data_IF_851507682367
#
_entry.id   IF_851507682367
#
_cell.length_a   1.000
_cell.length_b   1.000
_cell.length_c   1.000
_cell.angle_alpha   90.00
_cell.angle_beta   90.00
_cell.angle_gamma   90.00
#
_symmetry.space_group_name_H-M   'P 1'
#
loop_
_entity.id
_entity.type
_entity.pdbx_description
1 polymer ?
#
# COMPACT_ATOMS: atom_id res chain seq x y z
N UNK A 1 23.38 86.28 -23.05
CA UNK A 1 24.42 85.21 -22.26
C UNK A 1 23.13 84.35 -21.88
N UNK A 2 23.31 83.03 -22.46
CA UNK A 2 22.40 81.67 -22.17
C UNK A 2 23.32 80.91 -21.09
N UNK A 3 22.17 80.32 -20.34
CA UNK A 3 22.85 79.52 -19.50
C UNK A 3 22.75 78.22 -19.64
N UNK A 4 24.05 77.82 -19.13
CA UNK A 4 24.22 76.39 -20.04
C UNK A 4 23.50 75.70 -19.18
N UNK A 5 23.31 74.06 -20.13
CA UNK A 5 23.06 73.11 -19.59
C UNK A 5 23.26 72.77 -18.60
N UNK A 6 22.89 72.65 -17.04
CA UNK A 6 23.07 71.67 -15.83
C UNK A 6 22.78 70.42 -16.13
N UNK A 7 23.84 69.65 -16.31
CA UNK A 7 24.04 67.62 -16.64
C UNK A 7 23.81 67.42 -15.43
N UNK A 8 22.37 66.97 -15.00
CA UNK A 8 21.87 66.36 -14.04
C UNK A 8 22.46 65.05 -13.91
N UNK A 9 23.86 65.26 -12.63
CA UNK A 9 24.31 64.26 -11.90
C UNK A 9 23.62 63.21 -11.66
N UNK A 10 23.58 62.24 -12.62
CA UNK A 10 22.46 60.73 -12.50
C UNK A 10 23.55 59.80 -11.15
N UNK A 11 22.52 59.73 -9.95
CA UNK A 11 22.48 59.49 -8.50
C UNK A 11 22.64 58.16 -8.55
N UNK A 12 23.99 57.47 -9.13
CA UNK A 12 24.67 56.19 -8.94
C UNK A 12 23.95 55.65 -7.41
N UNK A 13 23.23 54.91 -8.02
CA UNK A 13 22.52 53.92 -6.42
C UNK A 13 23.48 52.94 -6.21
N UNK A 14 23.87 52.63 -5.01
CA UNK A 14 25.36 51.57 -4.79
C UNK A 14 24.36 50.28 -5.23
N UNK A 15 25.31 49.55 -5.84
CA UNK A 15 25.20 48.04 -6.45
C UNK A 15 25.23 47.02 -5.17
N UNK A 16 24.92 46.93 -3.88
CA UNK A 16 24.81 46.71 -3.06
C UNK A 16 23.57 46.54 -2.35
N UNK A 17 22.55 47.55 -2.83
CA UNK A 17 20.90 47.34 -2.58
C UNK A 17 20.21 46.47 -4.03
N UNK A 18 20.68 46.24 -4.86
CA UNK A 18 20.45 45.44 -5.78
C UNK A 18 20.80 43.46 -5.05
N UNK A 19 21.90 43.86 -4.72
CA UNK A 19 22.46 42.31 -4.16
C UNK A 19 21.49 42.43 -3.06
N UNK A 20 21.27 43.20 -2.02
CA UNK A 20 20.53 43.10 -0.92
C UNK A 20 18.78 42.76 -1.09
N UNK A 21 18.25 43.55 -2.29
CA UNK A 21 16.65 43.00 -2.89
C UNK A 21 16.89 41.99 -3.02
N UNK A 22 17.76 41.12 -3.68
CA UNK A 22 17.91 40.24 -4.56
C UNK A 22 17.90 38.91 -3.65
N UNK A 23 18.80 38.82 -2.79
CA UNK A 23 18.85 37.87 -1.68
C UNK A 23 17.83 37.71 -0.80
N UNK A 24 17.53 39.06 -0.26
CA UNK A 24 16.37 39.13 0.28
C UNK A 24 15.03 38.82 0.12
N UNK A 25 14.92 39.23 -1.44
CA UNK A 25 13.37 38.35 -2.13
C UNK A 25 13.70 36.92 -2.22
N UNK A 26 14.56 36.33 -2.38
CA UNK A 26 14.86 34.61 -2.43
C UNK A 26 14.54 33.86 -1.36
N UNK A 27 15.41 34.66 -0.01
CA UNK A 27 15.25 34.43 1.62
C UNK A 27 13.71 34.06 1.97
N UNK A 28 13.03 35.33 1.36
CA UNK A 28 11.67 35.60 1.94
C UNK A 28 10.92 34.79 1.17
N UNK A 29 11.09 34.21 0.02
CA UNK A 29 10.25 33.47 -1.14
C UNK A 29 10.51 31.99 -0.53
N UNK A 30 11.78 31.53 -0.62
CA UNK A 30 12.29 30.68 0.86
C UNK A 30 11.16 30.01 1.98
N UNK A 31 11.05 31.28 2.52
CA UNK A 31 10.14 30.86 3.65
C UNK A 31 8.91 30.97 3.52
N UNK A 32 8.52 31.77 2.75
CA UNK A 32 7.01 31.12 2.26
C UNK A 32 6.85 29.95 1.82
N UNK A 33 7.56 29.43 0.73
CA UNK A 33 7.50 28.26 0.11
C UNK A 33 7.71 27.09 1.12
N UNK A 34 8.09 26.65 2.14
CA UNK A 34 8.37 26.17 3.31
C UNK A 34 7.31 26.29 3.77
N UNK A 35 6.77 27.31 4.43
CA UNK A 35 5.87 27.34 5.34
C UNK A 35 4.71 26.79 4.54
N UNK A 36 4.00 27.31 3.20
CA UNK A 36 3.21 26.73 2.54
C UNK A 36 3.05 25.27 2.67
N UNK A 37 4.46 24.16 1.66
CA UNK A 37 4.51 23.21 2.22
C UNK A 37 4.41 22.48 3.23
N UNK A 38 4.60 23.28 4.80
CA UNK A 38 4.72 22.67 6.23
C UNK A 38 2.99 22.65 6.53
N UNK A 39 2.47 23.31 6.40
CA UNK A 39 1.03 23.69 6.35
C UNK A 39 0.03 22.54 6.10
N UNK A 40 0.46 22.36 4.34
CA UNK A 40 -0.02 21.47 3.69
C UNK A 40 0.32 20.18 3.97
N UNK A 41 1.52 19.60 4.49
CA UNK A 41 1.45 18.78 5.02
C UNK A 41 1.01 18.57 6.78
N UNK A 42 0.74 19.33 7.01
CA UNK A 42 0.46 19.74 8.77
C UNK A 42 -1.51 19.17 8.64
N UNK A 43 -2.26 19.38 7.94
CA UNK A 43 -3.58 19.54 7.06
C UNK A 43 -3.87 18.33 7.15
N UNK A 44 -2.82 17.26 5.80
CA UNK A 44 -3.09 15.94 5.64
C UNK A 44 -2.62 15.42 6.56
N UNK A 45 -1.95 15.50 7.71
CA UNK A 45 -1.52 14.92 8.84
C UNK A 45 -2.92 14.78 9.77
N UNK A 46 -3.82 15.92 9.86
CA UNK A 46 -4.71 15.96 10.60
C UNK A 46 -6.00 15.12 10.26
N UNK A 47 -6.25 15.46 8.38
CA UNK A 47 -7.07 14.60 8.10
C UNK A 47 -6.74 12.98 8.19
N UNK A 48 -5.53 12.35 7.89
CA UNK A 48 -5.05 11.14 8.17
C UNK A 48 -5.73 10.78 9.93
N UNK A 49 -5.00 11.62 10.43
CA UNK A 49 -5.88 11.10 12.47
C UNK A 49 -6.80 10.74 11.86
N UNK A 50 -8.13 11.63 11.42
CA UNK A 50 -9.34 11.69 11.87
C UNK A 50 -9.77 10.13 11.09
N UNK A 51 -9.20 10.49 9.62
CA UNK A 51 -9.59 8.68 8.86
C UNK A 51 -9.07 7.76 9.65
N UNK A 52 -8.62 7.68 9.97
CA UNK A 52 -7.64 6.54 10.84
C UNK A 52 -8.52 6.27 11.92
N UNK A 53 -8.77 7.22 12.78
CA UNK A 53 -9.82 7.33 14.02
C UNK A 53 -11.05 6.72 13.75
N UNK A 54 -11.63 6.69 12.87
CA UNK A 54 -13.16 7.01 12.47
C UNK A 54 -13.10 5.57 11.82
N UNK A 55 -13.77 4.11 12.53
CA UNK A 55 -13.87 3.19 12.02
C UNK A 55 -14.87 3.17 10.53
N UNK A 56 -15.95 4.44 10.52
CA UNK A 56 -16.83 3.92 9.09
C UNK A 56 -16.03 4.74 8.08
N UNK A 57 -15.16 5.50 8.03
CA UNK A 57 -14.21 5.79 7.31
C UNK A 57 -13.36 5.22 6.65
N UNK A 58 -12.58 4.64 7.37
CA UNK A 58 -11.92 3.54 7.27
C UNK A 58 -12.25 2.70 6.14
N UNK A 59 -13.72 1.78 6.70
CA UNK A 59 -14.59 0.09 6.17
C UNK A 59 -14.73 1.23 4.85
N UNK A 60 -15.39 2.45 4.80
CA UNK A 60 -15.42 2.79 3.31
C UNK A 60 -14.47 3.32 2.13
N UNK A 61 -13.59 3.87 2.90
CA UNK A 61 -12.50 3.71 2.13
C UNK A 61 -11.43 2.67 1.70
N UNK A 62 -11.38 1.24 2.69
CA UNK A 62 -11.18 0.56 2.41
C UNK A 62 -11.93 -0.73 1.20
N UNK A 63 -13.53 -0.65 1.41
CA UNK A 63 -14.42 -1.40 0.24
C UNK A 63 -14.17 0.07 -0.75
N UNK A 64 -13.93 0.78 -0.85
CA UNK A 64 -13.79 1.75 -2.22
C UNK A 64 -12.33 1.10 -3.14
N UNK A 65 -11.32 1.35 -2.09
CA UNK A 65 -9.59 0.88 -2.80
C UNK A 65 -9.76 -0.94 -2.99
N UNK A 66 -11.09 -1.85 -2.44
CA UNK A 66 -10.43 -2.86 -3.26
C UNK A 66 -11.60 -3.39 -4.33
N UNK A 67 -12.00 -2.33 -4.52
CA UNK A 67 -13.60 -2.48 -5.53
C UNK A 67 -15.09 -3.44 -4.67
N UNK A 68 -14.90 -3.25 -3.31
CA UNK A 68 -15.90 -4.01 -2.85
C UNK A 68 -16.81 -3.56 -2.13
N UNK A 69 -18.35 -4.27 -2.48
CA UNK A 69 -19.27 -3.69 -1.75
C UNK A 69 -19.14 -3.71 -0.31
N UNK A 70 -19.23 -5.30 0.19
CA UNK A 70 -19.41 -5.69 1.32
C UNK A 70 -17.95 -6.22 1.70
N UNK A 71 -17.48 -5.99 2.98
CA UNK A 71 -16.27 -6.93 3.35
C UNK A 71 -16.35 -8.44 4.14
N UNK A 72 -15.48 -9.01 3.66
CA UNK A 72 -16.15 -10.61 3.60
C UNK A 72 -15.76 -10.62 4.93
N UNK A 73 -17.13 -10.77 5.98
CA UNK A 73 -17.59 -11.61 7.27
C UNK A 73 -16.70 -12.58 7.94
N UNK A 74 -15.97 -12.09 8.99
CA UNK A 74 -16.09 -11.05 9.92
C UNK A 74 -14.62 -10.31 10.24
N UNK A 75 -14.22 -9.74 8.76
CA UNK A 75 -13.27 -8.94 8.51
C UNK A 75 -13.66 -7.34 9.02
N UNK A 76 -13.41 -6.66 9.62
CA UNK A 76 -13.26 -5.24 10.11
C UNK A 76 -11.75 -4.34 8.82
N UNK A 77 -11.73 -3.26 8.77
CA UNK A 77 -10.70 -2.44 7.97
C UNK A 77 -9.97 -1.83 9.64
N UNK A 78 -8.94 -2.72 9.57
CA UNK A 78 -8.22 -2.17 10.49
C UNK A 78 -7.26 -0.47 10.41
N UNK A 79 -6.99 -1.04 9.23
CA UNK A 79 -5.86 0.13 8.70
C UNK A 79 -6.41 0.72 6.64
N UNK A 80 -6.39 2.16 6.67
CA UNK A 80 -6.06 2.37 4.95
C UNK A 80 -4.96 3.29 5.03
N UNK A 81 -4.31 3.08 4.63
CA UNK A 81 -3.12 4.36 3.98
C UNK A 81 -3.27 4.28 2.25
N UNK A 82 -3.05 5.72 2.33
CA UNK A 82 -2.95 5.88 0.52
C UNK A 82 -1.66 6.83 0.53
N UNK A 83 -0.52 6.76 -0.42
CA UNK A 83 0.16 7.66 -0.70
C UNK A 83 0.27 8.30 -2.42
N UNK A 84 -0.30 9.27 -2.48
CA UNK A 84 -0.50 9.80 -3.84
C UNK A 84 1.15 9.43 -4.35
N UNK A 85 0.34 8.77 -5.65
CA UNK A 85 1.29 8.36 -6.81
C UNK A 85 2.54 7.24 -6.30
N UNK A 86 2.25 6.94 -5.02
CA UNK A 86 3.29 5.53 -4.55
C UNK A 86 2.77 4.21 -4.47
N UNK A 87 1.47 4.26 -3.44
CA UNK A 87 0.58 3.10 -3.17
C UNK A 87 -0.23 3.65 -2.34
N UNK A 88 -1.22 2.70 -2.53
CA UNK A 88 -2.33 2.11 -1.23
C UNK A 88 -2.27 1.22 -0.93
N UNK A 89 -3.02 0.91 0.07
CA UNK A 89 -2.60 -0.44 1.21
C UNK A 89 -3.85 -0.02 2.38
N UNK A 90 -4.42 -1.34 2.67
CA UNK A 90 -5.77 -1.96 3.00
C UNK A 90 -5.37 -2.83 4.13
N UNK A 91 -5.99 -3.17 4.93
CA UNK A 91 -4.94 -4.18 6.14
C UNK A 91 -6.73 -4.12 6.67
N UNK A 92 -7.25 -5.73 6.09
CA UNK A 92 -8.36 -5.78 7.57
C UNK A 92 -8.10 -7.38 8.41
N UNK A 93 -9.02 -7.13 9.52
CA UNK A 93 -8.44 -7.91 10.25
C UNK A 93 -9.69 -8.41 10.91
N UNK A 94 -9.64 -9.82 11.73
CA UNK A 94 -11.27 -10.29 12.26
C UNK A 94 -10.81 -9.50 13.96
N UNK A 95 -12.13 -8.71 14.98
CA UNK A 95 -11.85 -8.49 15.91
C UNK A 95 -10.80 -9.24 16.98
N UNK A 96 -10.02 -9.03 17.83
CA UNK A 96 -8.74 -9.84 18.14
C UNK A 96 -9.60 -10.91 19.46
N UNK A 97 -9.98 -11.77 18.78
CA UNK A 97 -10.13 -13.48 19.58
C UNK A 97 -8.77 -13.46 20.75
N UNK A 98 -9.19 -13.62 22.25
CA UNK A 98 -8.13 -13.64 22.94
C UNK A 98 -7.14 -14.94 22.79
N UNK A 99 -6.13 -14.41 22.47
CA UNK A 99 -4.80 -15.38 22.26
C UNK A 99 -5.02 -16.32 21.07
N UNK A 100 -5.76 -15.82 19.60
CA UNK A 100 -5.25 -16.28 18.51
C UNK A 100 -4.33 -15.46 17.81
N UNK A 101 -3.86 -16.29 16.96
CA UNK A 101 -2.81 -15.02 16.09
C UNK A 101 -3.38 -14.48 14.95
N UNK A 102 -3.14 -13.30 14.64
CA UNK A 102 -3.78 -12.40 13.55
C UNK A 102 -4.28 -13.00 12.63
N UNK A 103 -5.74 -13.07 12.49
CA UNK A 103 -6.21 -13.17 10.79
C UNK A 103 -6.93 -12.23 10.20
N UNK A 104 -5.68 -12.06 9.38
CA UNK A 104 -5.51 -10.62 8.49
C UNK A 104 -5.68 -11.14 7.00
N UNK A 105 -6.11 -9.53 6.26
CA UNK A 105 -5.77 -9.53 5.19
C UNK A 105 -5.04 -8.42 4.63
N UNK A 106 -3.64 -8.25 4.09
CA UNK A 106 -3.01 -7.34 4.12
C UNK A 106 -2.87 -6.78 2.05
N UNK A 107 -3.33 -5.85 1.87
CA UNK A 107 -3.84 -5.56 0.11
C UNK A 107 -2.97 -4.21 -0.25
N UNK A 108 -1.67 -4.75 -1.21
CA UNK A 108 -1.13 -3.24 -2.08
C UNK A 108 -1.71 -3.39 -2.79
N UNK A 109 -1.70 -2.19 -3.73
CA UNK A 109 -1.81 -1.38 -4.79
C UNK A 109 -0.46 -0.40 -5.31
N UNK A 110 0.30 -0.73 -5.88
CA UNK A 110 1.18 -0.17 -7.00
C UNK A 110 1.51 0.52 -7.55
N UNK A 111 1.73 1.50 -7.20
CA UNK A 111 1.25 2.85 -8.51
C UNK A 111 2.42 2.82 -9.94
N UNK A 112 3.80 2.61 -9.32
CA UNK A 112 4.58 2.38 -9.99
C UNK A 112 5.43 1.07 -10.00
N UNK A 113 6.19 0.85 -11.38
CA UNK A 113 6.76 -0.56 -11.53
C UNK A 113 7.78 -0.78 -10.83
N UNK A 114 7.55 -1.05 -9.43
CA UNK A 114 8.65 -1.79 -8.42
C UNK A 114 9.30 -2.71 -8.91
N UNK A 115 10.86 -2.67 -8.92
CA UNK A 115 11.59 -4.20 -9.33
C UNK A 115 11.04 -5.47 -9.06
N UNK A 116 10.28 -5.25 -7.44
CA UNK A 116 9.55 -6.38 -6.90
C UNK A 116 8.44 -6.86 -7.77
N UNK A 117 8.09 -6.22 -8.62
CA UNK A 117 6.48 -6.51 -9.35
C UNK A 117 6.45 -8.24 -9.78
N UNK A 118 7.99 -7.75 -10.55
CA UNK A 118 8.03 -8.97 -11.56
C UNK A 118 8.80 -9.94 -10.70
N UNK A 119 8.88 -9.88 -9.51
CA UNK A 119 9.48 -10.95 -8.54
C UNK A 119 8.15 -11.46 -8.22
N UNK A 120 7.10 -10.92 -7.42
CA UNK A 120 5.90 -11.28 -6.83
C UNK A 120 5.20 -12.15 -8.06
N UNK A 121 4.62 -11.84 -9.64
CA UNK A 121 4.61 -12.71 -10.61
C UNK A 121 5.34 -13.68 -10.92
N UNK A 122 6.93 -13.74 -10.98
CA UNK A 122 7.36 -14.86 -11.01
C UNK A 122 7.51 -15.90 -10.01
N UNK A 123 7.43 -15.76 -8.80
CA UNK A 123 6.82 -16.66 -7.81
C UNK A 123 5.76 -17.14 -7.50
N UNK A 124 3.95 -16.49 -8.13
CA UNK A 124 2.71 -16.81 -8.29
C UNK A 124 2.81 -17.94 -9.94
N UNK A 125 3.81 -17.40 -10.69
CA UNK A 125 4.07 -18.15 -11.32
C UNK A 125 4.65 -19.76 -11.54
N UNK A 126 5.29 -19.86 -10.52
CA UNK A 126 6.07 -20.99 -10.27
C UNK A 126 7.65 -20.66 -10.79
N UNK A 127 8.23 -19.83 -11.14
CA UNK A 127 9.17 -19.57 -11.75
C UNK A 127 10.23 -18.98 -10.59
N UNK A 128 9.85 -19.26 -9.43
CA UNK A 128 10.87 -18.50 -8.30
C UNK A 128 10.51 -19.49 -7.26
N UNK A 129 11.41 -19.82 -6.15
CA UNK A 129 10.92 -20.17 -4.87
C UNK A 129 10.47 -19.55 -3.76
N UNK A 130 10.77 -18.07 -3.69
CA UNK A 130 10.66 -17.84 -3.05
C UNK A 130 10.02 -15.82 -3.43
N UNK A 131 9.14 -15.42 -2.50
CA UNK A 131 8.30 -13.97 -2.94
C UNK A 131 9.48 -12.83 -3.12
N UNK A 132 10.39 -13.28 -1.94
CA UNK A 132 10.92 -12.33 -1.17
C UNK A 132 10.37 -11.17 -0.72
N UNK A 133 10.60 -9.85 -0.69
CA UNK A 133 9.82 -8.67 0.15
C UNK A 133 8.84 -8.21 -0.68
N UNK A 134 7.66 -8.39 -0.76
CA UNK A 134 6.65 -7.78 -1.64
C UNK A 134 6.56 -6.36 -1.89
N UNK A 135 6.47 -5.49 -0.67
CA UNK A 135 6.54 -3.94 -0.74
C UNK A 135 7.05 -3.69 0.38
N UNK A 136 8.64 -2.56 -0.22
CA UNK A 136 9.37 -2.26 0.94
C UNK A 136 10.45 -3.22 1.48
N UNK A 137 10.79 -2.89 3.00
CA UNK A 137 11.10 -3.81 3.92
C UNK A 137 10.40 -4.57 4.87
N UNK A 138 9.34 -3.77 5.13
CA UNK A 138 8.53 -3.14 6.14
C UNK A 138 7.31 -5.27 6.34
N UNK A 139 7.36 -5.92 4.52
CA UNK A 139 6.54 -6.87 4.80
C UNK A 139 7.24 -7.89 4.04
N UNK A 140 7.68 -8.86 5.09
CA UNK A 140 8.29 -10.10 4.53
C UNK A 140 7.74 -11.70 4.48
N UNK A 141 7.62 -12.11 3.85
CA UNK A 141 7.02 -13.23 3.59
C UNK A 141 8.03 -14.27 3.28
N UNK A 142 8.01 -15.04 4.10
CA UNK A 142 9.21 -16.14 4.02
C UNK A 142 8.11 -17.47 3.67
N UNK A 143 8.23 -17.89 2.74
CA UNK A 143 7.51 -19.37 2.18
C UNK A 143 8.10 -20.55 2.99
N UNK A 144 7.72 -21.36 3.66
CA UNK A 144 8.59 -22.55 4.09
C UNK A 144 8.54 -23.70 3.00
N UNK A 145 6.84 -23.68 2.93
CA UNK A 145 6.00 -24.76 1.95
C UNK A 145 4.99 -24.54 1.08
N UNK A 146 5.58 -24.03 0.00
CA UNK A 146 4.19 -24.18 -0.99
C UNK A 146 3.32 -25.15 -0.86
N UNK A 147 1.71 -25.42 -0.51
CA UNK A 147 1.10 -25.93 -0.53
C UNK A 147 0.18 -26.09 -2.26
N UNK A 148 -0.11 -25.14 -2.48
CA UNK A 148 -1.10 -24.30 -3.40
C UNK A 148 -0.82 -23.35 -4.70
N UNK A 149 -0.84 -23.44 -5.77
CA UNK A 149 -1.13 -22.36 -6.54
C UNK A 149 -2.00 -22.57 -7.39
N UNK A 150 -3.04 -21.63 -8.10
CA UNK A 150 -3.80 -21.84 -8.62
C UNK A 150 -4.55 -20.40 -9.45
N UNK A 151 -5.44 -20.58 -10.44
CA UNK A 151 -5.55 -19.57 -11.31
C UNK A 151 -7.46 -19.38 -10.91
N UNK A 152 -8.02 -18.31 -10.67
CA UNK A 152 -9.25 -18.30 -10.36
C UNK A 152 -9.59 -16.71 -11.35
N UNK A 153 -11.10 -16.93 -12.21
CA UNK A 153 -10.99 -16.44 -13.15
C UNK A 153 -12.67 -15.59 -12.69
N UNK A 154 -12.45 -14.35 -12.73
CA UNK A 154 -13.55 -13.21 -12.35
C UNK A 154 -13.80 -12.39 -13.48
N UNK A 155 -15.01 -11.83 -13.52
CA UNK A 155 -15.36 -11.05 -14.76
C UNK A 155 -14.47 -10.10 -15.31
N UNK A 156 -14.32 -9.15 -14.45
CA UNK A 156 -13.59 -7.86 -14.70
C UNK A 156 -11.56 -8.05 -14.94
N UNK A 157 -11.07 -9.12 -14.54
CA UNK A 157 -9.88 -9.67 -13.85
C UNK A 157 -9.79 -11.07 -13.55
N UNK A 158 -8.77 -11.18 -13.63
CA UNK A 158 -7.70 -13.03 -12.57
C UNK A 158 -6.84 -12.67 -11.57
N UNK A 159 -7.43 -13.62 -11.45
CA UNK A 159 -6.45 -13.66 -9.47
C UNK A 159 -5.72 -15.39 -9.64
N UNK A 160 -4.22 -14.79 -9.32
CA UNK A 160 -3.32 -15.97 -9.22
C UNK A 160 -3.43 -15.89 -7.94
N UNK A 161 -3.01 -17.19 -7.67
CA UNK A 161 -2.64 -17.19 -6.11
C UNK A 161 -1.79 -18.39 -5.64
N UNK A 162 -0.79 -17.82 -4.88
CA UNK A 162 -0.15 -19.13 -3.90
C UNK A 162 -0.38 -19.25 -2.50
N UNK A 163 -0.70 -20.53 -1.88
CA UNK A 163 -0.73 -20.70 -0.31
C UNK A 163 0.09 -21.44 -0.18
N UNK A 164 0.43 -21.18 1.22
CA UNK A 164 1.80 -21.11 1.81
C UNK A 164 1.92 -21.41 3.01
N UNK A 165 2.44 -22.55 3.98
CA UNK A 165 3.21 -22.08 4.74
C UNK A 165 4.69 -21.76 4.89
N UNK A 166 4.49 -20.48 6.06
CA UNK A 166 5.59 -19.59 6.58
C UNK A 166 5.60 -19.05 7.65
N UNK A 167 6.78 -18.10 7.63
CA UNK A 167 6.66 -16.73 8.36
C UNK A 167 6.02 -15.69 7.72
N UNK A 168 5.02 -14.46 8.51
CA UNK A 168 4.87 -13.31 8.26
C UNK A 168 5.48 -12.62 8.69
N UNK A 169 6.47 -11.15 8.45
CA UNK A 169 6.32 -10.88 9.42
C UNK A 169 6.22 -9.05 9.23
N UNK A 170 5.08 -7.92 9.98
CA UNK A 170 4.65 -6.40 9.91
C UNK A 170 5.35 -5.68 10.36
N UNK A 171 6.43 -4.99 9.85
CA UNK A 171 7.37 -4.19 10.26
C UNK A 171 8.80 -4.71 11.13
N UNK A 172 8.41 -3.97 12.38
CA UNK A 172 9.61 -5.21 13.70
C UNK A 172 9.35 -5.74 14.35
N UNK A 173 7.73 -6.57 13.99
CA UNK A 173 7.45 -7.12 15.05
C UNK A 173 7.67 -8.84 14.72
N UNK A 174 7.92 -9.79 16.02
CA UNK A 174 7.96 -10.67 16.02
C UNK A 174 7.38 -11.62 14.79
N UNK A 175 7.98 -12.05 13.56
CA UNK A 175 7.85 -13.23 12.92
C UNK A 175 6.53 -14.31 12.90
N UNK A 176 5.40 -14.15 13.16
CA UNK A 176 4.33 -15.24 13.08
C UNK A 176 4.50 -16.36 11.97
N UNK A 177 4.29 -17.32 12.93
CA UNK A 177 4.15 -18.92 12.03
C UNK A 177 2.82 -18.83 11.50
N UNK A 178 2.88 -19.17 10.48
CA UNK A 178 1.30 -19.07 9.91
C UNK A 178 0.65 -20.01 8.53
N UNK A 179 -0.41 -19.88 8.11
CA UNK A 179 -1.10 -20.07 6.55
C UNK A 179 -0.99 -18.70 6.11
N UNK A 180 -0.99 -18.56 4.49
CA UNK A 180 -1.35 -17.68 3.75
C UNK A 180 -1.34 -17.63 2.10
N UNK A 181 -2.03 -17.03 2.06
CA UNK A 181 -2.84 -17.00 0.42
C UNK A 181 -1.61 -15.85 -0.58
N UNK A 182 -1.06 -15.38 -0.90
CA UNK A 182 -0.60 -14.56 -1.86
C UNK A 182 -1.44 -14.58 -3.09
N UNK A 183 -1.95 -13.56 -3.38
CA UNK A 183 -2.86 -13.26 -4.21
C UNK A 183 -2.77 -12.25 -5.22
N UNK A 184 -2.60 -12.21 -6.25
CA UNK A 184 -2.37 -11.66 -7.66
C UNK A 184 -3.75 -10.71 -8.61
N UNK A 185 -3.70 -9.48 -8.21
CA UNK A 185 -4.83 -9.54 -9.48
C UNK A 185 -4.59 -8.50 -10.40
N UNK A 186 -4.81 -9.41 -11.72
CA UNK A 186 -4.35 -9.20 -12.46
C UNK A 186 -5.54 -8.42 -13.45
N UNK A 187 -5.45 -7.29 -13.42
CA UNK A 187 -6.08 -6.46 -14.44
C UNK A 187 -5.44 -6.32 -15.76
N UNK A 188 -6.77 -6.30 -16.94
CA UNK A 188 -6.69 -6.45 -18.59
C UNK A 188 -6.17 -4.79 -18.51
N UNK A 189 -4.91 -4.65 -19.83
CA UNK A 189 -4.79 -3.12 -20.02
C UNK A 189 -3.70 -2.16 -19.05
N UNK A 190 -3.72 -2.79 -17.83
CA UNK A 190 -2.85 -1.93 -16.47
C UNK A 190 -2.24 -2.73 -16.00
N UNK A 191 -0.92 -1.99 -16.16
CA UNK A 191 0.62 -2.53 -15.52
C UNK A 191 0.68 -2.22 -13.85
N UNK A 192 0.15 -1.90 -13.16
CA UNK A 192 0.00 -1.57 -11.95
C UNK A 192 -0.17 -2.86 -11.07
N UNK A 193 0.42 -2.81 -9.94
CA UNK A 193 0.27 -4.38 -9.42
C UNK A 193 -0.20 -4.02 -8.24
N UNK A 194 -1.00 -4.88 -7.94
CA UNK A 194 -2.58 -5.49 -7.06
C UNK A 194 -2.51 -6.38 -6.24
N UNK A 195 -1.45 -6.57 -4.89
CA UNK A 195 -1.64 -8.03 -4.48
C UNK A 195 -1.73 -8.01 -3.20
N UNK A 196 -2.27 -8.81 -2.39
CA UNK A 196 -3.11 -9.10 -1.43
C UNK A 196 -2.10 -10.20 -0.67
N UNK A 197 -2.08 -10.00 0.54
CA UNK A 197 -2.20 -11.41 1.56
C UNK A 197 -2.96 -12.14 2.44
N UNK A 198 -3.80 -13.07 2.43
CA UNK A 198 -4.47 -13.36 3.68
C UNK A 198 -3.91 -14.28 4.00
N UNK A 199 -4.28 -14.26 5.81
CA UNK A 199 -3.03 -14.75 6.43
C UNK A 199 -3.77 -15.54 7.64
N UNK A 200 -3.71 -16.53 8.33
CA UNK A 200 -4.24 -16.85 9.42
C UNK A 200 -2.63 -17.94 10.49
N UNK A 201 -3.59 -17.83 11.55
CA UNK A 201 -2.17 -19.13 12.09
C UNK A 201 -2.60 -20.35 11.75
N UNK A 202 -1.70 -20.94 11.95
CA UNK A 202 -1.32 -22.44 10.73
C UNK A 202 -2.22 -22.95 12.38
N UNK A 203 -2.78 -23.73 12.00
CA UNK A 203 -4.17 -25.02 12.60
C UNK A 203 -2.87 -26.00 13.08
N UNK A 204 -2.31 -26.62 12.16
CA UNK A 204 -1.95 -27.66 12.33
C UNK A 204 -0.43 -27.58 11.52
N UNK A 205 0.62 -27.59 11.58
CA UNK A 205 1.62 -27.39 10.97
C UNK A 205 2.36 -28.87 10.16
N UNK A 206 1.35 -29.78 10.46
CA UNK A 206 2.01 -31.07 10.01
C UNK A 206 1.41 -31.52 8.89
N UNK A 207 -0.13 -31.05 8.72
CA UNK A 207 -1.16 -31.04 7.63
C UNK A 207 -0.54 -30.94 6.09
N UNK A 208 -1.19 -32.01 5.51
CA UNK A 208 -0.68 -32.41 4.01
C UNK A 208 -1.86 -30.55 3.68
N UNK A 209 -1.64 -30.50 2.10
CA UNK A 209 -2.76 -29.44 1.52
C UNK A 209 -4.05 -29.71 1.42
N UNK A 210 -4.23 -30.90 1.45
CA UNK A 210 -5.57 -31.39 1.06
C UNK A 210 -6.23 -31.99 2.47
N UNK A 211 -5.65 -31.49 3.95
CA UNK A 211 -6.25 -31.69 4.67
C UNK A 211 -7.25 -31.08 5.07
N UNK A 212 -8.75 -31.81 5.93
CA UNK A 212 -9.69 -31.62 5.81
C UNK A 212 -9.16 -30.26 7.07
N UNK A 213 -8.53 -30.40 7.98
CA UNK A 213 -8.23 -29.32 8.83
C UNK A 213 -7.78 -27.74 8.05
N UNK A 214 -7.40 -27.85 6.92
CA UNK A 214 -6.72 -26.96 6.26
C UNK A 214 -8.36 -25.75 5.38
N UNK A 215 -9.73 -26.45 5.76
CA UNK A 215 -10.83 -26.07 4.93
C UNK A 215 -11.41 -24.65 5.65
N UNK A 216 -11.35 -23.95 4.65
CA UNK A 216 -11.90 -22.50 5.20
C UNK A 216 -11.12 -21.43 5.76
N UNK A 217 -9.14 -22.08 5.40
CA UNK A 217 -8.49 -21.39 5.67
C UNK A 217 -7.90 -20.51 4.54
N UNK A 218 -6.65 -19.55 4.25
CA UNK A 218 -5.81 -19.70 3.25
C UNK A 218 -5.00 -20.66 2.07
N UNK A 219 -5.50 -21.45 3.03
CA UNK A 219 -4.51 -23.19 2.18
C UNK A 219 -5.42 -23.40 1.52
N UNK A 220 -7.19 -23.76 1.72
CA UNK A 220 -8.16 -23.99 0.82
C UNK A 220 -8.42 -22.94 -0.42
N UNK A 221 -8.19 -24.20 -1.95
CA UNK A 221 -8.81 -22.64 -2.78
C UNK A 221 -10.21 -22.31 -2.81
N UNK A 222 -11.28 -23.01 -2.48
CA UNK A 222 -12.63 -22.69 -2.21
C UNK A 222 -12.70 -21.81 -0.86
N UNK A 223 -12.17 -21.32 -0.10
CA UNK A 223 -12.06 -20.61 1.08
C UNK A 223 -10.94 -19.37 0.57
N UNK A 224 -10.51 -19.51 -0.40
CA UNK A 224 -9.62 -18.43 -0.87
C UNK A 224 -10.02 -17.87 -1.94
N UNK A 225 -11.07 -18.51 -3.17
CA UNK A 225 -12.11 -17.95 -3.76
C UNK A 225 -13.31 -17.35 -3.35
N UNK A 226 -14.17 -17.69 -2.53
CA UNK A 226 -14.78 -16.80 -1.95
C UNK A 226 -14.46 -15.66 -0.69
N UNK A 227 -13.23 -16.33 -0.81
CA UNK A 227 -12.74 -14.42 0.05
C UNK A 227 -12.35 -13.34 -0.86
N UNK A 228 -11.95 -13.91 -1.93
CA UNK A 228 -11.51 -12.68 -2.75
C UNK A 228 -12.45 -12.70 -3.99
N UNK A 229 -13.86 -13.12 -4.01
CA UNK A 229 -14.95 -12.78 -4.85
C UNK A 229 -15.47 -11.55 -4.15
N UNK A 230 -15.11 -11.47 -3.17
CA UNK A 230 -15.84 -9.54 -2.15
C UNK A 230 -15.09 -8.47 -3.31
N UNK A 231 -13.96 -8.72 -3.96
CA UNK A 231 -12.80 -8.02 -4.02
C UNK A 231 -13.11 -7.36 -6.06
N UNK A 232 -13.41 -6.48 -6.36
CA UNK A 232 -12.98 -5.99 -7.72
C UNK A 232 -11.89 -4.56 -7.50
N UNK A 233 -10.90 -4.77 -7.24
CA UNK A 233 -9.52 -3.52 -7.53
C UNK A 233 -9.63 -2.81 -8.98
N UNK A 234 -9.90 -3.67 -9.76
CA UNK A 234 -9.46 -2.94 -11.34
C UNK A 234 -10.73 -2.05 -12.23
N UNK A 235 -11.59 -2.39 -11.36
CA UNK A 235 -12.81 -0.86 -11.51
C UNK A 235 -12.86 -0.01 -10.89
N UNK A 236 -12.00 0.65 -10.57
CA UNK A 236 -11.50 1.78 -9.82
C UNK A 236 -10.87 3.15 -10.53
N UNK A 237 -10.48 2.15 -12.46
CA UNK A 237 -10.30 3.51 -12.89
C UNK A 237 -11.39 4.24 -13.37
#
# INVERSE_FOLDING_TARGET
>A
MQPLPQVQAQKKRSPWLYVGLGCGGLLLLGVVGFGLIAYFVSSKVDEYKEEQNNPLVRTRKAKRLLGAKELPEPYEALMTMSFPLVMDMVMLGRPAEEGSGTHGFTYFHVLQDVPNVKKVREYTEGKRESPGALVGDDFQLEAHEVLRRGELPFPHHKVRYVSQRGRFSYGTDVSTRGLSALVLFECPGNSQMRVGVWYTPDVDPHAEADAPELAGTPADEEAVRAFVSHFDPCQQT
#
